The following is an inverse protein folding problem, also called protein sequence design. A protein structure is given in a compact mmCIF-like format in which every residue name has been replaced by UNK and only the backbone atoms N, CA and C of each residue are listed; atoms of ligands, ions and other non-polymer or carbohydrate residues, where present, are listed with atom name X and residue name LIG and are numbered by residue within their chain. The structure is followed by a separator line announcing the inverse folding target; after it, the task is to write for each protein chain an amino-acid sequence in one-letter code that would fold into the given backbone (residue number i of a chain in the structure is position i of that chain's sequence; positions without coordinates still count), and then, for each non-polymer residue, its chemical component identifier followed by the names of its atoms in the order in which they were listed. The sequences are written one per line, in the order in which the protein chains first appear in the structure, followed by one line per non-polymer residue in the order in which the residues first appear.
data_IF_596582295926
#
_entry.id   IF_596582295926
#
_cell.length_a   1.000
_cell.length_b   1.000
_cell.length_c   1.000
_cell.angle_alpha   90.00
_cell.angle_beta   90.00
_cell.angle_gamma   90.00
#
_symmetry.space_group_name_H-M   'P 1'
#
loop_
_entity.id
_entity.type
_entity.pdbx_description
1 polymer ?
#
# COMPACT_ATOMS: atom_id res chain seq x y z
N UNK A 1 8.56 -21.39 -4.80
CA UNK A 1 8.35 -21.77 -6.18
C UNK A 1 7.72 -20.74 -6.91
N UNK A 2 8.44 -21.12 -8.07
CA UNK A 2 8.25 -20.30 -9.64
C UNK A 2 6.39 -20.80 -10.39
N UNK A 3 5.77 -19.94 -10.02
CA UNK A 3 4.27 -20.11 -10.72
C UNK A 3 4.96 -20.62 -12.37
N UNK A 4 4.46 -21.85 -12.54
CA UNK A 4 4.21 -22.03 -14.62
C UNK A 4 3.06 -20.92 -15.04
N UNK A 5 2.06 -20.40 -14.25
CA UNK A 5 0.54 -19.75 -14.82
C UNK A 5 1.17 -18.92 -15.43
N UNK A 6 0.88 -19.07 -16.76
CA UNK A 6 1.08 -17.74 -17.55
C UNK A 6 -0.37 -16.88 -18.12
N UNK A 7 -1.65 -16.90 -17.41
CA UNK A 7 -2.50 -15.92 -17.56
C UNK A 7 -2.22 -15.50 -16.08
N UNK A 8 -2.71 -13.37 -16.11
CA UNK A 8 -2.58 -12.71 -15.09
C UNK A 8 -3.58 -13.52 -13.79
N UNK A 9 -3.07 -13.04 -13.10
CA UNK A 9 -4.07 -13.25 -11.41
C UNK A 9 -5.41 -12.31 -11.66
N UNK A 10 -6.61 -12.63 -10.59
CA UNK A 10 -7.24 -11.26 -11.64
C UNK A 10 -7.09 -10.59 -9.92
N UNK A 11 -7.06 -9.45 -10.10
CA UNK A 11 -7.33 -7.76 -9.18
C UNK A 11 -8.23 -7.96 -7.92
N UNK A 12 -9.68 -8.84 -8.16
CA UNK A 12 -10.58 -8.28 -7.54
C UNK A 12 -10.50 -9.47 -5.81
N UNK A 13 -9.60 -10.62 -5.87
CA UNK A 13 -9.45 -10.69 -4.48
C UNK A 13 -8.16 -10.50 -3.98
N UNK A 14 -8.57 -10.25 -2.77
CA UNK A 14 -7.57 -9.74 -2.28
C UNK A 14 -7.53 -9.89 -0.82
N UNK A 15 -6.66 -9.79 0.55
CA UNK A 15 -6.57 -9.12 1.72
C UNK A 15 -5.76 -8.36 2.53
N UNK A 16 -6.00 -7.76 3.62
CA UNK A 16 -5.33 -6.17 3.81
C UNK A 16 -5.20 -6.43 5.76
N UNK A 17 -4.08 -7.65 6.21
CA UNK A 17 -3.90 -7.26 7.52
C UNK A 17 -2.86 -6.20 7.77
N UNK A 18 -3.19 -5.83 9.15
CA UNK A 18 -2.54 -5.21 10.30
C UNK A 18 -1.50 -5.75 11.52
N UNK A 19 -0.15 -5.95 11.26
CA UNK A 19 0.35 -6.46 12.44
C UNK A 19 0.43 -7.98 12.27
N UNK A 20 -0.03 -8.38 10.95
CA UNK A 20 -0.17 -10.04 11.15
C UNK A 20 -0.68 -10.38 11.70
N UNK A 21 -1.86 -10.14 13.02
CA UNK A 21 -3.06 -10.81 13.42
C UNK A 21 -4.07 -9.98 12.99
N UNK A 22 -4.28 -8.17 13.16
CA UNK A 22 -5.61 -7.90 12.72
C UNK A 22 -6.04 -7.90 11.68
N UNK A 23 -6.99 -8.33 11.20
CA UNK A 23 -8.07 -8.15 10.37
C UNK A 23 -9.24 -6.89 10.30
N UNK A 24 -8.98 -6.18 9.56
CA UNK A 24 -9.55 -4.55 9.51
C UNK A 24 -10.39 -4.66 8.36
N UNK A 25 -11.42 -5.65 8.10
CA UNK A 25 -12.36 -5.84 7.51
C UNK A 25 -12.00 -6.05 5.66
N UNK A 26 -12.98 -5.79 5.22
CA UNK A 26 -12.67 -6.16 3.76
C UNK A 26 -12.57 -4.48 3.05
N UNK A 27 -11.51 -4.46 1.93
CA UNK A 27 -10.87 -3.03 1.09
C UNK A 27 -11.57 -3.30 -0.44
N UNK A 28 -11.85 -2.50 -0.27
CA UNK A 28 -12.55 -2.41 -1.85
C UNK A 28 -11.69 -2.20 -2.95
N UNK A 29 -10.47 -1.46 -2.50
CA UNK A 29 -9.51 -1.13 -4.04
C UNK A 29 -8.42 -0.64 -2.87
N UNK A 30 -6.94 -1.22 -3.21
CA UNK A 30 -5.68 -0.86 -2.93
C UNK A 30 -4.92 0.00 -4.14
N UNK A 31 -4.22 0.99 -3.97
CA UNK A 31 -3.05 0.93 -4.94
C UNK A 31 -2.08 2.16 -4.04
N UNK A 32 -1.31 2.57 -5.43
CA UNK A 32 0.05 3.47 -4.63
C UNK A 32 1.04 2.26 -3.85
N UNK A 33 1.20 0.99 -4.30
CA UNK A 33 1.92 -0.07 -4.24
C UNK A 33 3.40 0.00 -5.39
N UNK A 34 4.03 0.89 -4.63
CA UNK A 34 5.19 1.16 -5.48
C UNK A 34 6.66 1.30 -4.68
N UNK A 35 7.58 1.41 -5.23
CA UNK A 35 8.72 1.27 -5.29
C UNK A 35 10.44 1.63 -6.06
N UNK A 36 10.50 2.79 -5.93
CA UNK A 36 11.85 3.39 -6.87
C UNK A 36 12.86 3.81 -5.99
N UNK A 37 13.84 3.74 -6.89
CA UNK A 37 15.20 4.39 -7.06
C UNK A 37 15.44 5.86 -7.63
N UNK A 38 15.82 7.05 -7.03
CA UNK A 38 16.30 8.15 -7.11
C UNK A 38 17.65 7.51 -8.53
N UNK A 39 18.22 8.92 -9.18
CA UNK A 39 18.90 8.85 -9.89
C UNK A 39 19.77 10.03 -9.97
N UNK A 40 21.08 9.63 -9.27
CA UNK A 40 22.47 10.62 -8.90
C UNK A 40 22.70 10.83 -10.57
N UNK A 41 23.10 11.62 -10.91
CA UNK A 41 23.79 11.72 -12.19
C UNK A 41 25.08 12.64 -12.23
N UNK A 42 25.80 12.32 -12.67
CA UNK A 42 27.53 12.98 -12.53
C UNK A 42 28.33 12.51 -13.81
N UNK A 43 28.99 13.42 -13.97
CA UNK A 43 29.98 13.35 -15.21
C UNK A 43 31.06 14.45 -15.03
N UNK A 44 32.43 13.72 -15.22
CA UNK A 44 33.63 14.43 -14.81
C UNK A 44 33.96 15.38 -16.14
N UNK A 45 34.51 16.66 -15.73
CA UNK A 45 34.72 17.32 -17.10
C UNK A 45 35.89 17.03 -17.94
N UNK A 46 36.54 15.97 -17.75
CA UNK A 46 37.49 14.84 -18.89
C UNK A 46 36.91 13.62 -19.06
N UNK A 47 35.44 13.56 -19.00
CA UNK A 47 34.90 12.51 -19.81
C UNK A 47 34.28 12.99 -21.83
N UNK A 48 35.06 12.06 -22.51
CA UNK A 48 34.58 12.57 -23.82
C UNK A 48 33.83 12.72 -24.50
N UNK A 49 32.96 12.27 -23.58
CA UNK A 49 31.36 12.19 -24.44
C UNK A 49 30.72 12.86 -23.31
N UNK A 50 29.67 13.32 -24.12
CA UNK A 50 28.58 13.98 -23.36
C UNK A 50 27.35 13.99 -23.23
N UNK A 51 27.54 12.55 -22.16
CA UNK A 51 26.43 12.51 -21.51
C UNK A 51 26.77 12.16 -20.24
N UNK A 52 26.17 12.01 -19.04
CA UNK A 52 25.85 11.72 -17.89
C UNK A 52 25.92 10.24 -17.13
N UNK A 53 26.78 10.17 -16.31
CA UNK A 53 26.51 8.91 -15.81
C UNK A 53 25.78 8.78 -14.65
N UNK A 54 25.22 8.01 -14.79
CA UNK A 54 23.30 8.09 -13.42
C UNK A 54 23.92 6.44 -12.27
N UNK A 55 23.92 7.05 -11.41
CA UNK A 55 24.06 6.05 -10.05
C UNK A 55 23.07 6.20 -9.55
N UNK A 56 22.84 5.11 -8.75
CA UNK A 56 21.43 4.61 -8.29
C UNK A 56 21.68 5.04 -7.01
N UNK A 57 20.52 6.24 -6.54
CA UNK A 57 20.56 7.24 -5.21
C UNK A 57 19.48 6.56 -3.92
N UNK A 58 18.87 7.26 -3.56
CA UNK A 58 17.88 6.91 -2.36
C UNK A 58 16.68 5.99 -3.08
N UNK A 59 16.22 4.73 -2.06
CA UNK A 59 15.20 4.39 -2.47
C UNK A 59 13.87 5.02 -1.90
N UNK A 60 13.14 5.04 -2.48
CA UNK A 60 11.59 5.59 -2.45
C UNK A 60 10.33 4.58 -2.48
N UNK A 61 9.44 4.92 -1.49
CA UNK A 61 8.36 4.43 -1.45
C UNK A 61 7.03 5.10 -1.68
N UNK A 62 6.33 4.79 -2.43
CA UNK A 62 5.30 5.68 -2.85
C UNK A 62 4.01 5.68 -1.13
N UNK A 63 2.64 6.18 -1.52
CA UNK A 63 1.91 5.97 -0.44
C UNK A 63 0.94 5.15 -1.10
N UNK A 64 0.18 4.40 -0.07
CA UNK A 64 -0.31 3.11 -0.06
C UNK A 64 -1.84 3.93 0.11
N UNK A 65 -2.80 3.62 -0.46
CA UNK A 65 -4.03 4.15 -0.94
C UNK A 65 -5.08 3.12 -0.56
N UNK A 66 -5.64 2.97 0.67
CA UNK A 66 -6.79 1.79 0.90
C UNK A 66 -8.45 2.52 1.06
N UNK A 67 -9.28 2.05 0.07
CA UNK A 67 -10.74 2.69 0.14
C UNK A 67 -11.85 1.10 0.51
N UNK A 68 -12.62 1.74 1.48
CA UNK A 68 -13.29 0.95 1.56
C UNK A 68 -14.93 1.20 2.07
N UNK A 69 -16.09 0.03 2.06
CA UNK A 69 -17.48 0.79 2.06
C UNK A 69 -17.18 1.01 3.61
N UNK A 70 -18.22 2.08 4.24
CA UNK A 70 -18.53 2.68 5.55
C UNK A 70 -19.56 1.23 6.05
N UNK A 71 -18.54 0.63 6.84
CA UNK A 71 -19.09 -0.18 8.08
C UNK A 71 -19.41 0.05 9.54
N UNK A 72 -17.75 -0.14 9.57
CA UNK A 72 -17.99 0.25 11.20
C UNK A 72 -15.97 1.02 11.09
N UNK A 73 -15.54 2.48 11.34
CA UNK A 73 -14.66 3.19 11.33
C UNK A 73 -14.11 3.77 12.34
N UNK A 74 -14.12 3.14 13.38
CA UNK A 74 -14.24 3.70 14.67
C UNK A 74 -12.20 3.08 14.51
N UNK A 75 -11.91 1.89 14.12
CA UNK A 75 -10.23 1.54 14.34
C UNK A 75 -9.55 2.26 13.30
N UNK A 76 -10.28 2.73 12.12
CA UNK A 76 -9.40 3.50 11.52
C UNK A 76 -9.05 5.19 11.83
N UNK A 77 -10.29 5.38 12.53
CA UNK A 77 -10.13 6.96 12.91
C UNK A 77 -9.54 7.15 14.48
N UNK A 78 -9.61 5.67 15.32
CA UNK A 78 -8.66 5.24 16.53
C UNK A 78 -7.01 5.24 16.29
N UNK A 79 -6.92 4.82 14.87
CA UNK A 79 -5.70 4.76 14.60
C UNK A 79 -4.71 6.12 13.67
N UNK A 80 -6.05 6.91 13.61
CA UNK A 80 -5.30 8.23 13.17
C UNK A 80 -5.46 9.17 14.40
N UNK A 81 -6.50 8.84 15.01
CA UNK A 81 -5.44 9.27 16.65
C UNK A 81 -4.56 9.44 17.40
N UNK A 82 -4.05 7.97 17.16
CA UNK A 82 -3.14 7.29 17.79
C UNK A 82 -1.47 7.87 17.27
N UNK A 83 -1.72 8.07 15.74
CA UNK A 83 -0.37 8.71 15.11
C UNK A 83 -0.84 10.18 15.26
N UNK A 84 -1.47 10.62 15.99
CA UNK A 84 -1.33 12.05 15.74
C UNK A 84 -0.86 12.15 17.55
N UNK A 85 -0.73 11.46 18.27
CA UNK A 85 -0.61 11.48 20.31
C UNK A 85 0.86 10.82 20.08
N UNK A 86 1.15 9.77 19.70
CA UNK A 86 1.79 8.56 20.03
C UNK A 86 3.09 8.67 19.08
N UNK A 87 2.76 9.17 17.57
CA UNK A 87 4.06 9.33 16.99
C UNK A 87 4.04 8.17 16.54
N UNK A 88 5.59 7.83 16.09
CA UNK A 88 6.11 6.38 15.77
C UNK A 88 5.18 5.24 16.74
N UNK A 89 5.22 5.11 17.32
CA UNK A 89 4.59 4.01 18.32
C UNK A 89 3.33 3.68 17.41
N UNK A 90 2.51 4.61 16.80
CA UNK A 90 1.18 4.01 16.14
C UNK A 90 1.60 2.84 14.88
N UNK A 91 2.66 3.09 14.37
CA UNK A 91 3.34 2.57 13.09
C UNK A 91 3.04 1.11 13.07
N UNK A 92 2.36 0.51 11.89
CA UNK A 92 1.70 -0.43 11.73
C UNK A 92 1.96 -1.30 10.82
N UNK A 93 2.73 -2.85 10.33
CA UNK A 93 3.15 -3.00 9.42
C UNK A 93 1.71 -3.77 8.91
N UNK A 94 1.61 -3.60 7.62
CA UNK A 94 0.24 -3.68 6.46
C UNK A 94 0.71 -4.89 5.35
N UNK A 95 -0.11 -5.77 5.23
CA UNK A 95 -0.18 -6.73 4.61
C UNK A 95 -0.90 -6.90 4.07
N UNK A 96 -0.65 -6.65 2.47
CA UNK A 96 -1.61 -6.74 1.66
C UNK A 96 -1.57 -8.59 0.83
N UNK A 97 -2.33 -9.44 0.74
CA UNK A 97 -2.04 -10.68 -0.22
C UNK A 97 -3.09 -10.91 -1.12
N UNK A 98 -2.71 -11.17 -2.64
CA UNK A 98 -3.62 -11.25 -3.58
C UNK A 98 -3.62 -12.75 -3.48
N UNK A 99 -4.85 -13.10 -3.53
CA UNK A 99 -5.65 -14.34 -3.80
C UNK A 99 -5.74 -14.80 -5.53
N UNK A 100 -5.61 -16.18 -5.42
CA UNK A 100 -6.16 -16.60 -6.85
C UNK A 100 -7.87 -17.03 -7.12
N UNK A 101 -8.39 -17.55 -7.81
CA UNK A 101 -9.65 -17.71 -8.45
C UNK A 101 -10.11 -18.60 -7.41
N UNK A 102 -9.45 -19.73 -6.92
CA UNK A 102 -9.81 -20.51 -5.66
C UNK A 102 -9.73 -19.67 -4.49
N UNK A 103 -8.93 -18.35 -4.38
CA UNK A 103 -9.14 -17.89 -3.08
C UNK A 103 -8.12 -18.40 -2.02
N UNK A 104 -7.01 -18.77 -3.57
CA UNK A 104 -5.62 -19.12 -2.08
C UNK A 104 -4.47 -17.75 -2.75
N UNK A 105 -4.14 -17.32 -1.56
CA UNK A 105 -2.88 -17.17 -1.79
C UNK A 105 -1.46 -17.25 -2.26
N UNK A 106 -1.47 -16.28 -3.04
CA UNK A 106 -0.19 -16.13 -4.32
C UNK A 106 0.68 -15.44 -3.79
N UNK A 107 0.58 -14.14 -3.78
CA UNK A 107 1.32 -13.03 -3.72
C UNK A 107 1.24 -12.05 -2.36
N UNK A 108 1.99 -11.51 -1.68
CA UNK A 108 2.21 -10.57 -0.83
C UNK A 108 2.86 -9.36 -0.83
N UNK A 109 2.69 -8.38 -0.47
CA UNK A 109 3.17 -7.21 -0.29
C UNK A 109 3.55 -6.66 1.20
N UNK A 110 4.42 -6.80 1.98
CA UNK A 110 4.30 -6.61 3.20
C UNK A 110 4.69 -4.52 3.05
N UNK A 111 4.07 -3.76 3.63
CA UNK A 111 4.15 -2.39 3.61
C UNK A 111 4.70 -2.12 5.25
N UNK A 112 5.80 -1.82 5.64
CA UNK A 112 6.99 -1.50 6.62
C UNK A 112 6.16 -0.02 7.23
N UNK A 113 6.51 -0.09 8.52
CA UNK A 113 6.47 1.07 9.39
C UNK A 113 4.84 2.63 8.59
N UNK A 114 4.36 1.79 8.14
CA UNK A 114 2.99 2.25 7.76
C UNK A 114 2.08 3.11 9.21
N UNK A 115 1.73 4.15 8.69
CA UNK A 115 0.75 5.25 9.53
C UNK A 115 0.47 6.07 8.39
N UNK A 116 -0.94 6.59 9.22
CA UNK A 116 -1.95 6.79 8.41
C UNK A 116 -1.97 8.41 8.42
N UNK A 117 -1.70 9.04 6.71
CA UNK A 117 -1.56 10.08 6.76
C UNK A 117 -3.09 10.93 6.35
N UNK A 118 -3.96 10.24 5.96
CA UNK A 118 -4.62 10.97 5.74
C UNK A 118 -6.08 10.24 5.54
N UNK A 119 -7.06 10.68 6.56
CA UNK A 119 -8.15 9.67 6.44
C UNK A 119 -9.59 10.62 6.06
N UNK A 120 -10.08 10.13 5.00
CA UNK A 120 -11.00 10.70 4.19
C UNK A 120 -12.53 9.75 4.33
N UNK A 121 -13.38 10.69 4.89
CA UNK A 121 -14.68 10.18 5.30
C UNK A 121 -15.43 10.40 4.00
N UNK A 122 -16.89 9.57 4.13
CA UNK A 122 -17.51 9.44 3.24
C UNK A 122 -18.06 10.74 2.61
N UNK A 123 -18.78 10.90 1.54
CA UNK A 123 -19.49 12.29 0.96
C UNK A 123 -21.21 11.60 1.08
N UNK A 124 -21.54 12.66 2.02
CA UNK A 124 -22.49 12.34 2.64
C UNK A 124 -24.11 13.22 1.68
N UNK A 125 -24.71 12.53 1.14
CA UNK A 125 -25.68 13.62 0.36
C UNK A 125 -27.47 13.13 0.46
N UNK A 126 -28.43 13.85 1.11
CA UNK A 126 -29.39 13.13 1.10
C UNK A 126 -30.61 13.24 0.12
N UNK A 127 -29.92 13.13 -1.20
CA UNK A 127 -30.81 13.20 -2.51
C UNK A 127 -31.29 11.40 -2.45
N UNK A 128 -30.80 10.79 -1.84
CA UNK A 128 -30.64 9.38 -2.35
C UNK A 128 -30.26 9.20 -3.75
N UNK A 129 -29.78 7.85 -4.01
CA UNK A 129 -29.28 7.69 -5.11
C UNK A 129 -28.33 5.84 -4.97
N UNK A 130 -28.14 5.31 -6.00
CA UNK A 130 -27.01 4.12 -5.48
C UNK A 130 -25.88 4.33 -4.92
N UNK A 131 -25.22 4.71 -4.71
CA UNK A 131 -24.22 5.39 -4.52
C UNK A 131 -24.17 5.19 -2.58
N UNK A 132 -23.08 4.31 -2.30
CA UNK A 132 -22.92 3.51 -0.98
C UNK A 132 -21.69 4.41 -0.37
N UNK A 133 -21.70 4.67 0.67
CA UNK A 133 -21.06 5.48 1.63
C UNK A 133 -19.54 4.53 1.45
N UNK A 134 -18.20 5.17 0.94
CA UNK A 134 -17.24 4.76 1.01
C UNK A 134 -15.83 5.69 1.93
N UNK A 135 -14.80 5.21 2.82
CA UNK A 135 -13.97 5.86 3.00
C UNK A 135 -12.40 5.74 2.81
N UNK A 136 -12.15 6.46 2.59
CA UNK A 136 -10.40 5.86 2.10
C UNK A 136 -9.45 6.72 3.25
N UNK A 137 -8.24 5.69 3.10
CA UNK A 137 -7.28 6.08 3.77
C UNK A 137 -5.99 5.70 2.92
N UNK A 138 -4.70 7.26 3.45
CA UNK A 138 -3.30 6.94 2.48
C UNK A 138 -2.76 6.74 3.76
N UNK A 139 -1.69 5.77 3.23
CA UNK A 139 -0.94 5.25 4.39
C UNK A 139 0.98 5.85 3.86
N UNK A 140 1.47 6.49 4.84
CA UNK A 140 2.95 6.66 4.60
C UNK A 140 3.78 5.43 4.97
N UNK A 141 4.42 5.24 4.34
CA UNK A 141 5.16 3.72 4.64
C UNK A 141 6.88 4.06 4.35
N UNK A 142 7.48 2.95 5.53
CA UNK A 142 8.95 3.49 5.34
C UNK A 142 9.15 2.26 4.44
N UNK A 143 8.70 1.62 3.78
CA UNK A 143 9.30 0.19 2.92
C UNK A 143 8.44 -0.85 2.00
N UNK A 144 8.39 -1.22 1.30
CA UNK A 144 7.73 -2.25 0.50
C UNK A 144 8.46 -3.38 0.12
N UNK A 145 8.16 -4.42 1.23
CA UNK A 145 8.43 -5.80 0.88
C UNK A 145 7.89 -6.72 -0.13
N UNK A 146 7.80 -7.51 -0.90
CA UNK A 146 7.83 -8.61 -1.82
C UNK A 146 7.89 -10.26 -1.24
N UNK A 147 6.89 -10.63 -1.10
CA UNK A 147 7.11 -12.49 -0.77
C UNK A 147 6.15 -12.94 -1.34
N UNK A 148 6.73 -13.86 -2.03
CA UNK A 148 6.57 -15.18 -2.93
C UNK A 148 5.79 -15.97 -1.61
N UNK A 149 4.61 -15.94 -1.75
CA UNK A 149 3.63 -17.38 -0.59
C UNK A 149 3.93 -18.78 -1.23
N UNK A 150 4.35 -20.16 0.22
CA UNK A 150 4.64 -21.15 -1.01
C UNK A 150 6.30 -21.43 -1.20
N UNK A 151 6.85 -20.31 -1.22
CA UNK A 151 8.36 -20.98 -1.10
C UNK A 151 9.39 -21.09 0.07
#
# INVERSE_FOLDING_TARGET
MVSERKTPYPAFNFTVNFNAAEIFGGFSDVSGIMTELTVAEYREGTDPENHVRKAQGIHKVGDVTLKRGVIDSETMWDWMQQARTQGPAAKKDVVITMLDEKREPVQKWTIRGAFPLKLTGPTLAGKGGGDLATEEVVLSCEAVDFGELGA
#
